data_IF_713181812439
#
_entry.id   IF_713181812439
#
_cell.length_a   1.000
_cell.length_b   1.000
_cell.length_c   1.000
_cell.angle_alpha   90.00
_cell.angle_beta   90.00
_cell.angle_gamma   90.00
#
_symmetry.space_group_name_H-M   'P 1'
#
loop_
_entity.id
_entity.type
_entity.pdbx_description
1 polymer ?
#
# COMPACT_ATOMS: atom_id res chain seq x y z
N UNK A 1 7.58 8.51 21.16
CA UNK A 1 6.07 7.88 20.95
C UNK A 1 6.60 6.29 20.37
N UNK A 2 6.10 5.77 20.82
CA UNK A 2 6.37 4.26 20.43
C UNK A 2 5.58 3.94 19.53
N UNK A 3 5.36 3.47 18.31
CA UNK A 3 4.69 3.15 16.95
C UNK A 3 4.77 1.57 17.40
N UNK A 4 3.72 1.13 16.92
CA UNK A 4 3.32 -0.72 16.47
C UNK A 4 2.93 -0.59 15.61
N UNK A 5 3.31 -1.72 14.32
CA UNK A 5 3.37 -0.80 12.53
C UNK A 5 2.82 -2.61 12.43
N UNK A 6 1.79 -3.11 12.00
CA UNK A 6 1.63 -4.54 11.73
C UNK A 6 2.00 -4.33 10.27
N UNK A 7 2.63 -5.72 9.38
CA UNK A 7 2.96 -5.76 8.10
C UNK A 7 4.26 -4.68 7.77
N UNK A 8 4.84 -4.98 9.45
CA UNK A 8 6.02 -3.36 8.56
C UNK A 8 7.06 -3.75 7.67
N UNK A 9 7.32 -5.10 7.67
CA UNK A 9 7.93 -5.56 6.45
C UNK A 9 7.54 -5.99 4.63
N UNK A 10 6.51 -5.52 4.75
CA UNK A 10 6.13 -4.81 3.27
C UNK A 10 6.56 -3.43 2.92
N UNK A 11 6.11 -3.53 2.13
CA UNK A 11 6.46 -1.95 1.13
C UNK A 11 6.10 -0.63 2.10
N UNK A 12 5.05 -0.61 2.24
CA UNK A 12 4.67 0.71 3.09
C UNK A 12 5.20 0.59 4.32
N UNK A 13 5.35 -0.35 5.33
CA UNK A 13 5.56 -0.32 6.35
C UNK A 13 7.11 -0.56 7.08
N UNK A 14 7.97 -0.77 5.79
CA UNK A 14 9.80 -0.15 5.54
C UNK A 14 9.93 0.75 5.79
N UNK A 15 8.74 1.30 4.47
CA UNK A 15 9.19 2.92 4.11
C UNK A 15 8.56 3.65 5.48
N UNK A 16 7.70 3.56 6.03
CA UNK A 16 6.80 3.92 7.85
C UNK A 16 7.69 3.83 8.82
N UNK A 17 8.86 2.90 8.80
CA UNK A 17 9.70 2.44 9.40
C UNK A 17 10.96 3.89 9.42
N UNK A 18 11.26 3.49 7.87
CA UNK A 18 12.96 4.57 7.44
C UNK A 18 12.27 5.96 7.59
N UNK A 19 10.75 6.42 7.32
CA UNK A 19 10.27 7.94 7.54
C UNK A 19 9.78 8.46 8.42
N UNK A 20 9.87 7.24 9.94
CA UNK A 20 10.12 7.76 11.14
C UNK A 20 10.66 8.97 11.65
N UNK A 21 9.91 10.38 12.14
CA UNK A 21 10.67 11.50 12.50
C UNK A 21 11.45 10.67 13.79
N UNK A 22 12.26 11.96 14.12
CA UNK A 22 12.99 12.08 15.39
C UNK A 22 12.09 11.88 16.61
N UNK A 23 12.36 10.96 17.45
CA UNK A 23 11.22 10.61 18.67
C UNK A 23 10.44 9.63 18.12
N UNK A 24 10.20 9.31 17.58
CA UNK A 24 9.47 7.95 17.29
C UNK A 24 10.32 6.29 17.12
N UNK A 25 9.93 5.98 18.23
CA UNK A 25 10.37 4.30 18.24
C UNK A 25 9.33 3.52 17.71
N UNK A 26 9.75 2.49 16.48
CA UNK A 26 8.88 1.83 16.01
C UNK A 26 9.34 0.35 16.63
N UNK A 27 8.02 -0.08 17.38
CA UNK A 27 7.99 -1.66 17.79
C UNK A 27 7.71 -2.36 16.59
N UNK A 28 8.56 -3.52 16.33
CA UNK A 28 8.71 -4.62 15.62
C UNK A 28 7.56 -5.54 15.72
N UNK A 29 7.31 -6.41 15.08
CA UNK A 29 6.69 -7.48 15.07
C UNK A 29 7.39 -8.87 14.01
N UNK A 30 7.48 -9.85 14.03
CA UNK A 30 8.71 -10.61 13.59
C UNK A 30 7.37 -11.69 12.71
N UNK A 31 7.67 -11.74 11.61
CA UNK A 31 6.89 -12.57 10.66
C UNK A 31 7.41 -14.10 10.57
N UNK A 32 6.73 -15.02 11.05
CA UNK A 32 6.92 -16.67 11.04
C UNK A 32 7.15 -16.67 9.65
N UNK A 33 8.29 -17.12 8.53
CA UNK A 33 8.58 -17.51 7.25
C UNK A 33 8.10 -19.11 7.14
N UNK A 34 7.83 -20.22 8.07
CA UNK A 34 7.56 -21.56 8.15
C UNK A 34 6.41 -21.51 8.27
N UNK A 35 4.96 -20.67 8.19
CA UNK A 35 3.35 -20.66 8.57
C UNK A 35 2.85 -20.45 6.96
N UNK A 36 3.00 -21.95 6.32
CA UNK A 36 2.53 -21.46 4.68
C UNK A 36 0.79 -20.99 4.44
N UNK A 37 0.32 -20.62 5.82
CA UNK A 37 -1.43 -20.26 6.09
C UNK A 37 -1.45 -18.55 6.81
N UNK A 38 0.23 -18.18 7.27
CA UNK A 38 -0.40 -17.10 8.07
C UNK A 38 0.76 -15.92 7.48
N UNK A 39 0.39 -14.59 7.35
CA UNK A 39 0.48 -13.56 7.63
C UNK A 39 0.28 -13.01 8.95
N UNK A 40 1.56 -13.92 9.64
CA UNK A 40 1.21 -14.05 11.50
C UNK A 40 2.38 -13.02 11.43
N UNK A 41 2.13 -11.76 12.52
CA UNK A 41 3.30 -11.10 12.93
C UNK A 41 3.32 -11.58 13.79
N UNK A 42 4.38 -12.50 14.25
CA UNK A 42 5.13 -13.13 15.20
C UNK A 42 5.74 -12.16 15.97
N UNK A 43 5.55 -12.10 17.20
CA UNK A 43 6.66 -11.55 18.29
C UNK A 43 7.47 -12.88 18.78
N UNK A 44 8.51 -12.90 18.21
CA UNK A 44 9.58 -14.02 18.55
C UNK A 44 10.51 -13.53 18.91
N UNK A 45 10.56 -13.36 20.75
CA UNK A 45 12.24 -13.09 20.96
C UNK A 45 13.16 -14.43 21.30
N UNK A 46 14.02 -14.70 20.82
CA UNK A 46 14.96 -16.19 21.10
C UNK A 46 14.71 -16.56 23.31
N UNK A 47 13.88 -15.50 23.67
CA UNK A 47 12.93 -16.08 24.87
C UNK A 47 11.73 -16.20 25.56
N UNK A 48 10.78 -16.59 24.27
CA UNK A 48 9.76 -17.61 23.88
C UNK A 48 8.43 -16.37 24.32
N UNK A 49 8.58 -15.34 24.17
CA UNK A 49 7.84 -14.77 24.11
C UNK A 49 6.35 -14.91 23.00
N UNK A 50 4.91 -14.38 23.37
CA UNK A 50 3.93 -15.07 22.68
C UNK A 50 4.04 -14.89 21.12
N UNK A 51 3.30 -15.81 20.23
CA UNK A 51 3.18 -15.60 19.26
C UNK A 51 2.33 -14.87 18.63
N UNK A 52 2.06 -13.83 17.66
CA UNK A 52 0.74 -13.26 17.81
C UNK A 52 -0.14 -13.82 16.43
N UNK A 53 -1.45 -14.30 16.51
CA UNK A 53 -1.97 -14.74 15.36
C UNK A 53 -2.45 -13.50 14.83
N UNK A 54 -2.70 -13.11 13.69
CA UNK A 54 -4.00 -12.42 13.02
C UNK A 54 -5.43 -12.61 13.60
N UNK A 55 -5.63 -13.96 13.71
CA UNK A 55 -6.93 -14.57 14.36
C UNK A 55 -7.37 -14.94 15.72
N UNK A 56 -6.08 -14.31 16.58
CA UNK A 56 -6.25 -14.51 18.05
C UNK A 56 -6.40 -12.94 18.60
N UNK A 57 -7.71 -12.25 19.23
CA UNK A 57 -7.47 -11.14 19.75
C UNK A 57 -6.95 -11.09 21.31
N UNK A 58 -6.86 -12.77 22.25
CA UNK A 58 -6.16 -12.73 23.49
C UNK A 58 -4.65 -12.73 23.01
N UNK A 59 -3.93 -12.92 22.03
CA UNK A 59 -2.82 -13.07 21.52
C UNK A 59 -2.47 -11.48 21.53
N UNK A 60 -3.43 -10.48 20.60
CA UNK A 60 -3.05 -9.26 20.65
C UNK A 60 -2.69 -8.31 22.14
N UNK A 61 -4.04 -8.87 22.89
CA UNK A 61 -4.18 -8.05 24.42
C UNK A 61 -3.03 -8.31 25.16
N UNK A 62 -2.41 -9.81 25.11
CA UNK A 62 -1.03 -10.02 25.77
C UNK A 62 0.34 -9.23 24.91
N UNK A 63 0.47 -8.96 23.99
CA UNK A 63 1.58 -7.97 23.43
C UNK A 63 1.07 -6.79 23.85
N UNK A 64 -0.02 -6.51 23.99
CA UNK A 64 -0.21 -4.99 24.26
C UNK A 64 0.13 -4.31 25.42
N UNK A 65 -0.09 -5.48 26.51
CA UNK A 65 -0.13 -5.46 27.99
C UNK A 65 1.68 -5.13 27.83
N UNK A 66 2.27 -6.11 27.42
CA UNK A 66 3.90 -6.21 27.87
C UNK A 66 4.74 -4.89 27.00
N UNK A 67 3.76 -4.72 25.96
CA UNK A 67 4.81 -3.30 25.18
C UNK A 67 3.69 -1.78 25.49
N UNK A 68 4.55 -1.36 26.04
CA UNK A 68 4.03 0.22 26.26
C UNK A 68 3.69 0.89 24.58
N UNK A 69 2.98 0.59 23.66
CA UNK A 69 2.47 1.72 22.75
C UNK A 69 1.14 2.27 22.55
N UNK A 70 2.21 3.39 22.11
CA UNK A 70 1.15 4.63 22.03
C UNK A 70 0.05 5.12 20.63
N UNK A 71 0.41 4.00 19.48
CA UNK A 71 0.24 4.01 18.41
C UNK A 71 0.20 2.84 17.79
N UNK A 72 -1.03 2.14 17.10
CA UNK A 72 -0.77 1.04 15.84
C UNK A 72 -1.19 1.91 15.10
N UNK A 73 -0.17 1.33 13.96
CA UNK A 73 -0.17 1.85 12.59
C UNK A 73 -0.95 0.44 11.71
N UNK A 74 -1.87 -0.07 11.34
CA UNK A 74 -2.21 -1.21 11.12
C UNK A 74 -2.24 -0.97 9.44
N UNK A 75 -1.28 -1.70 9.19
CA UNK A 75 -0.57 -1.66 7.48
C UNK A 75 -1.13 -3.33 7.17
N UNK A 76 -0.90 -4.23 7.80
CA UNK A 76 -1.39 -5.41 7.24
C UNK A 76 -2.12 -5.86 6.73
N UNK A 77 -1.85 -6.38 5.48
CA UNK A 77 -2.84 -6.63 4.40
C UNK A 77 -2.37 -7.48 3.56
N UNK A 78 -3.32 -8.72 3.00
CA UNK A 78 -3.47 -9.37 1.37
C UNK A 78 -3.95 -7.97 0.37
N UNK A 79 -3.01 -7.70 -0.33
CA UNK A 79 -3.37 -6.35 -1.45
C UNK A 79 -3.11 -6.82 -2.60
N UNK A 80 -3.78 -6.51 -3.60
CA UNK A 80 -4.00 -6.76 -5.00
C UNK A 80 -4.64 -7.23 -5.29
N UNK A 81 -5.56 -6.52 -6.49
CA UNK A 81 -7.01 -7.43 -6.77
C UNK A 81 -7.10 -9.17 -7.02
N UNK A 82 -6.21 -9.24 -7.83
CA UNK A 82 -5.88 -10.69 -8.51
C UNK A 82 -5.63 -11.72 -7.15
N UNK A 83 -4.34 -10.77 -6.27
CA UNK A 83 -4.02 -11.95 -5.45
C UNK A 83 -5.07 -11.87 -3.93
N UNK A 84 -5.82 -11.45 -3.97
CA UNK A 84 -7.04 -11.19 -3.36
C UNK A 84 -8.09 -11.98 -3.78
N UNK A 85 -8.49 -12.20 -5.02
CA UNK A 85 -9.81 -12.93 -5.69
C UNK A 85 -8.75 -14.58 -5.27
N UNK A 86 -7.45 -14.75 -6.12
CA UNK A 86 -7.12 -15.89 -5.70
C UNK A 86 -6.86 -16.79 -4.51
N UNK A 87 -6.88 -16.19 -3.66
CA UNK A 87 -6.58 -16.10 -2.24
C UNK A 87 -7.99 -15.77 -0.85
N UNK A 88 -8.73 -16.29 -2.02
CA UNK A 88 -10.22 -15.26 -1.34
C UNK A 88 -10.50 -15.62 0.42
N UNK A 89 -10.71 -16.63 1.04
CA UNK A 89 -10.40 -17.36 1.71
C UNK A 89 -9.37 -16.77 3.26
N UNK A 90 -8.51 -16.59 2.38
CA UNK A 90 -7.15 -16.05 3.29
C UNK A 90 -6.92 -14.85 3.46
N UNK A 91 -7.36 -14.00 2.39
CA UNK A 91 -7.45 -12.15 2.33
C UNK A 91 -8.66 -11.98 3.17
N UNK A 92 -9.57 -12.62 3.42
CA UNK A 92 -11.06 -12.19 4.28
C UNK A 92 -10.69 -12.52 5.64
N UNK A 93 -10.04 -13.52 5.84
CA UNK A 93 -9.47 -13.80 7.46
C UNK A 93 -8.15 -12.62 7.76
N UNK A 94 -7.97 -12.59 6.67
CA UNK A 94 -6.44 -11.47 6.96
C UNK A 94 -7.20 -9.95 6.78
N UNK A 95 -7.58 -9.71 6.11
CA UNK A 95 -8.17 -8.30 6.17
C UNK A 95 -8.82 -7.37 7.13
N UNK A 96 -9.92 -8.95 7.00
CA UNK A 96 -11.77 -8.47 7.63
C UNK A 96 -11.14 -8.52 9.11
N UNK A 97 -10.83 -10.35 9.23
CA UNK A 97 -11.21 -10.47 10.50
C UNK A 97 -9.88 -10.43 11.66
N UNK A 98 -8.84 -10.64 11.14
CA UNK A 98 -7.23 -10.09 11.42
C UNK A 98 -7.04 -8.40 12.02
N UNK A 99 -7.87 -7.48 11.06
CA UNK A 99 -8.13 -5.73 11.51
C UNK A 99 -9.18 -5.90 12.63
N UNK A 100 -10.71 -6.34 12.48
CA UNK A 100 -11.53 -6.49 13.80
C UNK A 100 -10.93 -7.37 15.18
N UNK A 101 -9.53 -8.14 15.12
CA UNK A 101 -9.17 -8.77 16.38
C UNK A 101 -8.03 -7.80 16.65
N UNK A 102 -7.43 -6.76 15.66
CA UNK A 102 -6.20 -6.17 16.24
C UNK A 102 -7.37 -4.92 17.06
N UNK A 103 -8.35 -4.24 16.41
CA UNK A 103 -9.52 -3.08 16.56
C UNK A 103 -9.56 -3.55 18.09
N UNK A 104 -9.87 -4.64 18.10
CA UNK A 104 -10.49 -5.20 19.57
C UNK A 104 -9.72 -4.80 21.00
N UNK A 105 -8.65 -5.82 20.41
CA UNK A 105 -7.16 -5.56 21.39
C UNK A 105 -6.76 -4.29 21.81
N UNK A 106 -6.57 -3.74 20.83
CA UNK A 106 -6.09 -2.03 20.55
C UNK A 106 -7.41 -1.39 22.01
N UNK A 107 -8.67 -1.07 21.74
CA UNK A 107 -9.80 -0.93 21.85
C UNK A 107 -9.40 -1.16 23.56
N UNK A 108 -9.30 -2.68 23.97
CA UNK A 108 -9.29 -2.40 25.68
C UNK A 108 -7.91 -2.46 26.28
N UNK A 109 -7.32 -1.74 25.59
CA UNK A 109 -5.70 -1.14 25.96
C UNK A 109 -5.60 0.47 25.77
N UNK A 110 -6.70 0.94 24.99
CA UNK A 110 -6.94 2.12 25.15
C UNK A 110 -6.02 2.77 24.10
N UNK A 111 -5.20 2.08 23.25
CA UNK A 111 -4.09 2.45 22.17
C UNK A 111 -4.99 2.75 20.86
N UNK A 112 -5.05 3.97 20.29
CA UNK A 112 -5.57 4.63 19.47
C UNK A 112 -4.96 3.87 17.90
N UNK A 113 -5.65 4.35 16.43
CA UNK A 113 -5.68 3.31 15.35
C UNK A 113 -5.65 4.17 14.76
N UNK A 114 -4.43 4.14 13.50
CA UNK A 114 -4.01 4.55 12.13
C UNK A 114 -3.68 3.38 11.17
N UNK A 115 -5.30 3.28 10.30
CA UNK A 115 -5.65 2.59 9.60
C UNK A 115 -4.98 2.59 8.04
N UNK A 116 -4.32 2.07 7.20
CA UNK A 116 -3.85 2.04 6.53
C UNK A 116 -4.67 1.55 5.39
N UNK A 117 -5.56 2.53 4.75
CA UNK A 117 -6.70 2.26 3.70
C UNK A 117 -6.28 1.88 2.78
N UNK A 118 -7.39 1.84 1.45
CA UNK A 118 -6.89 1.90 -0.03
C UNK A 118 -7.92 3.28 -0.73
N UNK A 119 -7.78 3.71 -2.03
CA UNK A 119 -8.75 4.14 -2.94
C UNK A 119 -9.76 3.58 -3.58
N UNK A 120 -9.47 2.02 -3.61
CA UNK A 120 -10.49 1.43 -4.48
C UNK A 120 -11.82 0.95 -4.07
N UNK A 121 -11.73 1.82 -2.24
CA UNK A 121 -13.07 1.64 -1.94
C UNK A 121 -13.87 2.91 -2.64
N UNK A 122 -13.51 3.13 -3.51
CA UNK A 122 -14.59 4.61 -4.14
C UNK A 122 -15.39 4.00 -5.24
N UNK A 123 -16.26 4.11 -5.59
CA UNK A 123 -17.01 4.14 -7.08
C UNK A 123 -16.01 4.57 -7.90
N UNK A 124 -15.86 3.24 -8.99
CA UNK A 124 -14.56 3.92 -9.83
C UNK A 124 -15.29 4.40 -10.84
N UNK A 125 -16.53 4.77 -11.34
CA UNK A 125 -17.04 5.37 -12.42
C UNK A 125 -17.06 7.19 -12.02
N UNK A 126 -16.78 7.27 -10.73
CA UNK A 126 -16.63 8.91 -10.36
C UNK A 126 -15.00 9.29 -10.08
N UNK A 127 -13.99 8.27 -10.92
CA UNK A 127 -13.32 8.78 -10.99
C UNK A 127 -12.64 9.14 -12.12
N UNK A 128 -14.03 8.32 -13.18
CA UNK A 128 -13.97 9.15 -14.62
C UNK A 128 -14.02 9.99 -15.16
N UNK A 129 -14.75 11.07 -13.90
CA UNK A 129 -15.88 12.41 -13.85
C UNK A 129 -14.97 13.28 -12.95
N UNK A 130 -14.32 12.76 -12.30
CA UNK A 130 -13.78 14.18 -10.96
C UNK A 130 -12.35 13.51 -10.19
N UNK A 131 -11.70 14.47 -9.58
CA UNK A 131 -11.38 14.41 -8.66
C UNK A 131 -12.32 14.01 -7.62
N UNK A 132 -11.71 12.82 -6.84
CA UNK A 132 -12.05 12.10 -5.41
C UNK A 132 -11.76 13.14 -4.22
N UNK A 133 -12.41 13.34 -3.23
CA UNK A 133 -12.88 13.44 -2.02
C UNK A 133 -12.75 12.44 -0.95
N UNK A 134 -12.78 13.12 0.37
CA UNK A 134 -12.68 12.10 1.41
C UNK A 134 -14.28 11.59 1.58
N UNK A 135 -15.54 12.65 0.92
CA UNK A 135 -16.80 12.19 1.38
C UNK A 135 -17.26 11.89 0.35
N UNK A 136 -16.59 11.55 -0.85
CA UNK A 136 -17.37 10.91 -2.38
C UNK A 136 -17.84 9.22 -1.57
N UNK A 137 -18.55 8.88 -3.04
CA UNK A 137 -19.18 7.68 -2.51
C UNK A 137 -18.51 6.33 -2.88
N UNK A 138 -18.57 5.70 -1.41
CA UNK A 138 -17.96 4.02 -1.38
C UNK A 138 -18.52 3.21 -2.51
N UNK A 139 -18.10 2.55 -3.54
CA UNK A 139 -19.05 1.63 -3.86
C UNK A 139 -17.67 0.40 -4.96
N UNK A 140 -17.23 -0.05 -3.99
CA UNK A 140 -16.19 -0.76 -4.81
C UNK A 140 -16.72 -2.16 -5.80
N UNK A 141 -16.29 -2.46 -6.35
CA UNK A 141 -16.39 -3.24 -7.76
C UNK A 141 -15.24 -4.72 -7.55
N UNK A 142 -14.07 -4.47 -6.51
CA UNK A 142 -13.59 -5.73 -6.35
C UNK A 142 -13.36 -6.51 -4.75
N UNK A 143 -13.46 -7.43 -4.70
CA UNK A 143 -13.45 -8.28 -3.35
C UNK A 143 -12.54 -7.86 -2.64
N UNK A 144 -11.46 -7.12 -3.41
CA UNK A 144 -10.16 -6.54 -2.58
C UNK A 144 -11.09 -5.01 -1.27
N UNK A 145 -11.14 -4.27 -2.66
CA UNK A 145 -11.98 -2.94 -2.20
C UNK A 145 -13.17 -3.04 -1.26
N UNK A 146 -13.94 -4.49 -1.09
CA UNK A 146 -14.98 -4.72 -0.62
C UNK A 146 -14.13 -5.00 1.20
N UNK A 147 -13.42 -5.87 0.64
CA UNK A 147 -12.82 -6.00 2.10
C UNK A 147 -11.98 -5.10 3.18
N UNK A 148 -11.52 -3.88 2.02
CA UNK A 148 -11.20 -2.26 2.45
C UNK A 148 -12.16 -1.83 3.35
N UNK A 149 -13.04 -1.98 2.87
CA UNK A 149 -14.23 -0.91 3.57
C UNK A 149 -14.99 -1.56 4.75
N UNK A 150 -15.10 -2.78 4.65
CA UNK A 150 -15.33 -3.50 5.40
C UNK A 150 -14.15 -3.60 6.65
N UNK A 151 -13.37 -3.48 6.42
CA UNK A 151 -11.86 -3.28 7.66
C UNK A 151 -12.12 -1.62 8.38
N UNK A 152 -12.17 -0.45 7.23
CA UNK A 152 -12.31 0.89 7.71
C UNK A 152 -13.63 1.06 8.60
N UNK A 153 -14.88 0.28 8.33
CA UNK A 153 -15.80 0.02 8.80
C UNK A 153 -15.74 -0.49 10.16
N UNK A 154 -14.76 -1.53 10.46
CA UNK A 154 -14.68 -1.97 11.80
C UNK A 154 -13.72 -1.19 12.31
N UNK A 155 -13.09 -0.52 11.64
CA UNK A 155 -11.92 0.46 12.23
C UNK A 155 -12.53 1.84 13.29
N UNK A 156 -13.64 1.93 12.36
CA UNK A 156 -14.40 3.07 12.91
C UNK A 156 -15.42 2.69 14.25
N UNK A 157 -15.71 1.77 14.38
CA UNK A 157 -16.91 1.07 14.91
C UNK A 157 -16.12 0.29 16.53
N UNK A 158 -14.86 -0.20 15.89
CA UNK A 158 -14.03 -1.27 16.82
C UNK A 158 -13.00 -0.13 17.82
N UNK A 159 -12.58 0.85 16.95
CA UNK A 159 -11.53 1.21 17.99
C UNK A 159 -11.95 2.34 18.92
N UNK A 160 -10.95 2.47 19.95
CA UNK A 160 -11.01 4.06 21.08
C UNK A 160 -10.91 5.09 19.90
N UNK A 161 -9.86 5.52 19.57
CA UNK A 161 -10.02 6.54 18.69
C UNK A 161 -8.87 6.13 17.12
N UNK A 162 -9.10 6.28 16.15
CA UNK A 162 -9.28 6.20 14.82
C UNK A 162 -8.76 7.32 13.96
N UNK A 163 -8.34 6.58 12.97
CA UNK A 163 -8.06 7.57 11.74
C UNK A 163 -7.65 6.31 10.47
N UNK A 164 -8.24 6.76 8.88
CA UNK A 164 -7.93 6.40 8.15
C UNK A 164 -7.35 6.76 7.26
N UNK A 165 -6.09 6.50 6.74
CA UNK A 165 -5.15 7.04 5.64
C UNK A 165 -5.24 5.91 4.41
N UNK A 166 -5.42 6.67 3.54
CA UNK A 166 -5.82 6.12 1.99
C UNK A 166 -4.46 6.44 0.90
N UNK A 167 -3.66 5.76 0.92
CA UNK A 167 -2.82 6.07 -0.31
C UNK A 167 -3.04 5.70 -1.59
N UNK A 168 -2.87 6.56 -2.15
CA UNK A 168 -3.24 6.43 -4.02
C UNK A 168 -1.87 6.03 -4.89
N UNK A 169 -1.57 5.13 -5.66
CA UNK A 169 -0.67 4.79 -6.19
C UNK A 169 1.10 4.69 -5.61
N UNK A 170 1.37 4.66 -4.36
CA UNK A 170 2.73 4.93 -3.69
C UNK A 170 3.82 4.04 -4.42
N UNK A 171 5.15 4.65 -4.47
CA UNK A 171 5.57 4.29 -5.50
C UNK A 171 6.88 4.36 -4.58
N UNK A 172 8.24 3.62 -5.26
CA UNK A 172 9.72 4.17 -4.82
C UNK A 172 10.28 3.52 -3.69
N UNK A 173 11.31 4.24 -2.72
CA UNK A 173 11.80 3.63 -1.72
C UNK A 173 11.82 2.41 -1.42
N UNK A 174 11.83 2.02 -0.02
CA UNK A 174 12.76 0.37 0.03
C UNK A 174 11.43 -0.58 0.05
N UNK A 175 11.85 -1.81 -1.01
CA UNK A 175 10.83 -2.67 -1.36
C UNK A 175 9.65 -2.56 -2.26
N UNK A 176 9.81 -1.50 -2.96
CA UNK A 176 8.39 -0.95 -4.46
C UNK A 176 9.37 -2.17 -5.10
N UNK A 177 8.96 -2.89 -5.32
CA UNK A 177 8.74 -4.42 -6.13
C UNK A 177 7.50 -4.37 -7.42
N UNK A 178 6.42 -3.85 -6.63
CA UNK A 178 5.10 -4.19 -7.46
C UNK A 178 4.83 -3.18 -8.51
N UNK A 179 4.79 -1.75 -8.02
CA UNK A 179 4.77 -0.78 -8.33
C UNK A 179 5.23 -0.37 -10.01
N UNK A 180 3.79 0.08 -11.40
CA UNK A 180 4.30 0.31 -12.53
C UNK A 180 5.70 0.94 -12.60
N UNK A 181 6.05 1.37 -11.73
CA UNK A 181 7.42 2.09 -11.91
C UNK A 181 8.53 1.95 -11.91
N UNK A 182 8.24 0.80 -10.88
CA UNK A 182 9.76 -0.18 -10.40
C UNK A 182 9.74 -1.49 -11.71
N UNK A 183 8.52 -1.59 -11.99
CA UNK A 183 8.28 -2.93 -12.70
C UNK A 183 9.02 -2.38 -14.14
N UNK A 184 8.59 -1.30 -14.69
CA UNK A 184 8.66 -0.69 -15.85
C UNK A 184 10.64 -0.79 -16.08
N UNK A 185 11.04 -0.17 -14.94
CA UNK A 185 12.59 0.38 -14.32
C UNK A 185 13.26 -0.89 -14.68
N UNK A 186 12.89 -2.47 -14.05
CA UNK A 186 13.48 -3.43 -13.98
C UNK A 186 13.28 -4.05 -14.60
N UNK A 187 12.14 -4.20 -15.85
CA UNK A 187 11.74 -4.74 -17.47
C UNK A 187 13.11 -4.32 -18.28
N UNK A 188 12.92 -2.73 -17.95
CA UNK A 188 13.66 -1.86 -19.09
C UNK A 188 15.68 -2.31 -18.82
N UNK A 189 16.03 -2.28 -17.62
CA UNK A 189 17.67 -2.92 -16.93
C UNK A 189 17.97 -4.20 -17.69
N UNK A 190 16.55 -5.37 -17.86
CA UNK A 190 16.79 -6.36 -18.16
C UNK A 190 16.57 -6.65 -19.52
N UNK A 191 16.98 -5.71 -20.34
CA UNK A 191 16.79 -5.90 -21.83
C UNK A 191 15.34 -6.71 -22.17
N UNK A 192 14.30 -6.49 -21.61
CA UNK A 192 13.17 -7.78 -21.75
C UNK A 192 12.90 -7.15 -23.25
N UNK A 193 12.52 -7.85 -24.28
CA UNK A 193 11.84 -8.16 -25.39
C UNK A 193 10.59 -7.22 -25.77
N UNK A 194 9.90 -7.53 -24.62
CA UNK A 194 8.32 -6.46 -24.50
C UNK A 194 8.54 -6.68 -22.57
N UNK A 195 7.20 -5.70 -22.81
CA UNK A 195 6.86 -4.75 -21.12
C UNK A 195 5.44 -5.41 -21.58
N UNK A 196 4.91 -5.91 -21.21
CA UNK A 196 3.05 -6.01 -20.92
C UNK A 196 2.57 -5.02 -20.49
N UNK A 197 1.58 -4.23 -20.39
CA UNK A 197 1.19 -2.99 -19.50
C UNK A 197 -0.53 -3.44 -19.86
N UNK A 198 -0.73 -3.68 -18.60
CA UNK A 198 -2.02 -4.39 -18.70
C UNK A 198 -3.11 -2.59 -18.14
N UNK A 199 -2.21 -1.32 -18.42
CA UNK A 199 -2.93 -0.01 -18.30
C UNK A 199 -3.19 0.58 -19.60
N UNK A 200 -4.72 1.16 -19.75
CA UNK A 200 -4.53 2.23 -20.71
C UNK A 200 -3.91 3.46 -21.08
N UNK A 201 -2.87 3.77 -22.10
CA UNK A 201 -2.10 4.72 -21.84
C UNK A 201 -2.78 6.06 -21.83
N UNK A 202 -4.01 5.91 -22.51
CA UNK A 202 -4.33 7.75 -22.44
C UNK A 202 -5.18 7.75 -20.94
N UNK A 203 -5.35 7.23 -19.91
CA UNK A 203 -5.50 7.08 -18.88
C UNK A 203 -4.77 8.14 -18.09
N UNK A 204 -5.59 8.51 -17.17
CA UNK A 204 -4.57 9.73 -15.81
C UNK A 204 -4.71 8.68 -15.06
N UNK A 205 -3.20 8.68 -14.38
CA UNK A 205 -2.77 8.23 -12.66
C UNK A 205 -2.25 9.44 -12.36
N UNK A 206 -2.27 9.24 -11.10
CA UNK A 206 -1.81 10.36 -9.59
C UNK A 206 -0.74 9.06 -9.30
N UNK A 207 0.50 9.24 -9.61
CA UNK A 207 1.36 8.55 -8.70
C UNK A 207 2.10 9.24 -7.57
N UNK A 208 2.25 9.10 -6.36
CA UNK A 208 2.76 9.21 -4.81
C UNK A 208 3.83 8.17 -4.61
N UNK A 209 5.47 9.78 -4.55
CA UNK A 209 6.33 8.54 -3.52
C UNK A 209 6.22 8.37 -2.51
N UNK A 210 6.68 7.38 -2.07
CA UNK A 210 6.00 6.83 -0.48
C UNK A 210 6.65 7.64 0.36
N UNK A 211 7.77 8.16 0.31
CA UNK A 211 7.79 9.46 1.37
C UNK A 211 7.20 10.27 1.38
N UNK A 212 6.47 10.65 0.74
CA UNK A 212 5.56 12.08 0.80
C UNK A 212 4.71 11.19 1.09
N UNK A 213 4.08 10.30 1.18
CA UNK A 213 2.78 9.36 1.86
C UNK A 213 3.43 9.04 3.38
N UNK A 214 4.35 8.69 3.42
CA UNK A 214 4.72 8.30 4.99
C UNK A 214 4.90 9.64 5.64
N UNK A 215 5.28 10.77 4.84
CA UNK A 215 5.31 11.85 6.21
C UNK A 215 4.18 12.10 5.93
N UNK A 216 2.84 12.09 5.11
CA UNK A 216 1.42 12.73 5.80
C UNK A 216 0.74 11.80 7.10
N UNK A 217 1.27 9.72 6.55
CA UNK A 217 0.75 9.31 7.59
C UNK A 217 1.35 10.16 9.35
N UNK A 218 2.35 10.13 9.11
CA UNK A 218 2.96 10.59 10.52
C UNK A 218 2.41 11.69 10.81
N UNK A 219 2.66 12.90 9.73
CA UNK A 219 1.76 14.16 10.17
C UNK A 219 -0.01 13.60 10.78
N UNK A 220 -0.32 13.15 10.00
CA UNK A 220 -1.64 12.93 10.94
C UNK A 220 -1.80 12.07 12.15
N UNK A 221 -0.59 11.23 12.34
CA UNK A 221 -0.36 10.81 13.56
C UNK A 221 0.00 12.11 14.74
N UNK A 222 1.04 12.72 14.54
CA UNK A 222 1.83 13.96 15.26
C UNK A 222 0.79 14.87 15.80
N UNK A 223 -0.24 15.26 14.79
CA UNK A 223 -0.86 16.17 14.90
C UNK A 223 -2.51 15.78 15.53
N UNK A 224 -2.59 14.64 16.00
CA UNK A 224 -3.64 13.73 16.45
C UNK A 224 -5.18 14.32 16.12
N UNK A 225 -4.92 13.76 14.38
CA UNK A 225 -5.95 14.21 13.48
C UNK A 225 -7.04 13.21 13.65
N UNK A 226 -7.48 12.28 14.76
CA UNK A 226 -8.16 10.97 15.31
C UNK A 226 -9.76 11.68 14.59
N UNK A 227 -10.57 10.55 14.48
CA UNK A 227 -11.94 10.62 14.63
C UNK A 227 -12.11 10.54 13.09
N UNK A 228 -11.40 11.13 12.15
CA UNK A 228 -11.50 11.21 10.72
C UNK A 228 -10.54 10.31 9.41
N UNK A 229 -11.17 10.09 8.53
CA UNK A 229 -10.31 9.33 6.94
C UNK A 229 -9.72 10.62 6.62
N UNK A 230 -8.19 10.52 5.65
CA UNK A 230 -7.40 11.17 5.08
C UNK A 230 -7.15 10.61 3.38
N UNK A 231 -7.43 10.96 2.44
CA UNK A 231 -6.61 11.02 1.23
C UNK A 231 -5.27 11.28 1.51
N UNK A 232 -4.62 10.87 0.82
CA UNK A 232 -2.63 11.45 0.32
C UNK A 232 -2.55 10.78 -0.46
N UNK A 233 -2.63 11.79 -1.68
CA UNK A 233 -2.04 11.78 -3.20
C UNK A 233 -1.12 13.15 -3.68
N UNK A 234 -0.56 12.93 -4.96
CA UNK A 234 0.37 14.09 -5.31
C UNK A 234 -0.10 15.88 -5.89
N UNK A 235 -1.45 14.99 -6.27
CA UNK A 235 -2.49 16.10 -6.61
C UNK A 235 -1.64 16.53 -8.06
N UNK A 236 -0.53 15.44 -8.54
CA UNK A 236 -0.20 16.18 -9.82
C UNK A 236 -0.12 14.41 -10.99
N UNK A 237 -1.31 14.35 -11.01
CA UNK A 237 -1.86 13.01 -12.63
C UNK A 237 -1.28 13.49 -13.35
N UNK A 238 -1.06 11.97 -14.43
CA UNK A 238 -0.14 11.61 -15.37
C UNK A 238 -0.79 10.72 -15.83
N UNK A 239 -1.10 11.01 -17.62
CA UNK A 239 -1.59 10.18 -18.59
C UNK A 239 -0.13 8.83 -18.32
N UNK A 240 -0.69 7.35 -18.19
CA UNK A 240 0.11 6.19 -18.30
C UNK A 240 1.44 6.21 -19.30
N UNK A 241 0.51 7.01 -20.20
CA UNK A 241 2.15 7.24 -21.51
C UNK A 241 3.08 8.31 -20.85
N UNK A 242 2.79 9.39 -20.58
CA UNK A 242 3.52 10.45 -20.01
C UNK A 242 4.47 9.97 -18.65
N UNK A 243 4.21 9.38 -17.98
CA UNK A 243 4.75 8.32 -16.83
C UNK A 243 5.86 7.45 -17.84
N UNK A 244 5.42 6.73 -18.53
CA UNK A 244 6.89 5.93 -19.75
C UNK A 244 7.63 6.85 -20.10
N UNK A 245 6.83 7.94 -20.49
CA UNK A 245 8.13 8.87 -21.59
C UNK A 245 9.32 9.77 -20.35
N UNK A 246 8.43 9.79 -18.64
CA UNK A 246 9.23 10.29 -18.21
C UNK A 246 10.40 9.20 -17.56
N UNK A 247 9.92 7.78 -17.24
CA UNK A 247 11.05 6.67 -17.14
C UNK A 247 11.84 6.72 -18.47
N UNK A 248 11.36 6.87 -19.52
CA UNK A 248 12.42 6.67 -20.54
C UNK A 248 13.61 8.00 -20.22
N UNK A 249 13.44 9.02 -20.23
CA UNK A 249 13.99 10.15 -20.00
C UNK A 249 15.39 9.82 -18.75
N UNK A 250 14.81 9.64 -18.12
CA UNK A 250 15.18 9.03 -16.20
C UNK A 250 16.46 8.07 -16.57
N UNK A 251 16.10 7.24 -17.34
CA UNK A 251 16.75 5.86 -17.48
C UNK A 251 17.67 6.03 -18.73
N UNK A 252 17.61 7.22 -19.85
CA UNK A 252 18.56 7.14 -20.87
C UNK A 252 18.51 6.63 -22.12
N UNK A 253 16.99 5.67 -21.90
CA UNK A 253 16.53 4.69 -23.15
C UNK A 253 15.36 4.60 -23.39
N UNK A 254 14.97 4.45 -25.00
CA UNK A 254 13.82 4.05 -25.50
C UNK A 254 13.14 2.96 -25.19
N UNK A 255 12.11 2.72 -24.72
CA UNK A 255 11.35 1.76 -24.36
C UNK A 255 9.67 1.35 -24.80
N UNK A 256 9.58 2.84 -25.27
CA UNK A 256 8.33 2.73 -25.69
C UNK A 256 7.85 1.67 -26.70
N UNK A 257 9.04 1.29 -27.72
CA UNK A 257 8.94 0.32 -28.85
C UNK A 257 8.95 -1.18 -28.64
N UNK A 258 8.88 -1.43 -27.01
CA UNK A 258 8.79 -2.66 -26.64
C UNK A 258 7.79 -2.85 -25.88
N UNK A 259 6.69 -1.72 -25.49
CA UNK A 259 5.17 -1.85 -24.53
C UNK A 259 4.46 -2.39 -25.41
N UNK A 260 3.73 -3.26 -24.87
CA UNK A 260 2.45 -3.88 -25.17
C UNK A 260 1.86 -3.33 -24.38
N UNK A 261 0.67 -2.94 -25.02
CA UNK A 261 -0.24 -2.19 -24.28
C UNK A 261 -2.19 -3.09 -24.32
N UNK A 262 -2.47 -3.23 -22.86
CA UNK A 262 -3.58 -4.18 -22.81
C UNK A 262 -4.76 -3.06 -22.38
N UNK A 263 -5.38 -2.01 -23.02
CA UNK A 263 -6.23 -1.35 -22.43
C UNK A 263 -7.02 -1.76 -21.98
N UNK A 264 -7.94 -2.27 -22.57
CA UNK A 264 -9.14 -3.45 -22.13
C UNK A 264 -9.22 -4.28 -20.69
N UNK A 265 -7.35 -4.26 -20.26
CA UNK A 265 -8.04 -4.27 -18.44
C UNK A 265 -7.82 -3.56 -17.36
N UNK A 266 -7.80 -1.97 -17.67
CA UNK A 266 -7.67 -0.62 -17.24
C UNK A 266 -9.07 -0.89 -16.28
N UNK A 267 -9.70 -1.66 -15.80
CA UNK A 267 -10.77 -1.19 -14.67
C UNK A 267 -10.75 -0.06 -13.85
N UNK A 268 -9.35 0.69 -13.56
CA UNK A 268 -9.31 1.38 -12.69
C UNK A 268 -9.64 2.90 -13.40
N UNK A 269 -9.44 2.51 -14.59
CA UNK A 269 -9.19 3.89 -15.87
C UNK A 269 -8.82 5.35 -15.02
N UNK A 270 -9.33 6.09 -15.05
CA UNK A 270 -8.52 7.34 -14.40
C UNK A 270 -8.78 7.47 -13.19
N UNK A 271 -7.81 8.43 -12.21
CA UNK A 271 -7.42 8.04 -10.68
C UNK A 271 -7.13 9.24 -10.26
N UNK A 272 -7.78 10.39 -9.91
CA UNK A 272 -7.71 11.80 -9.44
C UNK A 272 -7.91 11.30 -7.95
N UNK A 273 -7.06 11.98 -7.39
CA UNK A 273 -7.06 12.02 -5.46
C UNK A 273 -6.88 13.20 -4.99
N UNK A 274 -7.61 13.87 -3.78
CA UNK A 274 -7.35 15.35 -3.48
C UNK A 274 -7.07 15.47 -2.22
N UNK A 275 -5.79 15.76 -1.67
CA UNK A 275 -5.02 15.84 -0.27
C UNK A 275 -6.01 17.38 0.22
N UNK A 276 -6.60 17.92 -0.23
CA UNK A 276 -7.13 19.16 -0.18
C UNK A 276 -7.72 19.32 1.24
N UNK A 277 -7.85 18.44 2.22
CA UNK A 277 -8.07 18.15 3.57
C UNK A 277 -7.01 18.26 4.40
N UNK A 278 -6.46 17.39 4.09
CA UNK A 278 -4.61 17.30 4.90
C UNK A 278 -4.17 18.49 4.36
N UNK A 279 -3.97 18.83 3.44
CA UNK A 279 -3.17 20.69 3.56
C UNK A 279 -3.76 21.62 4.16
N UNK A 280 -5.01 21.80 4.20
CA UNK A 280 -5.33 22.44 4.80
C UNK A 280 -5.83 22.59 6.42
N UNK A 281 -5.60 21.48 6.44
CA UNK A 281 -5.63 21.29 8.15
C UNK A 281 -3.96 21.25 9.09
N UNK A 282 -3.42 21.19 8.18
CA UNK A 282 -1.44 20.49 8.55
C UNK A 282 -0.81 21.70 7.34
N UNK A 283 0.60 21.55 7.77
CA UNK A 283 1.27 22.18 7.09
C UNK A 283 2.19 20.86 6.00
N UNK A 284 1.12 19.81 6.36
CA UNK A 284 2.17 18.93 4.96
C UNK A 284 1.71 19.21 3.54
N UNK A 285 2.54 18.90 2.81
CA UNK A 285 2.26 19.08 1.10
C UNK A 285 2.97 17.92 0.42
N UNK A 286 2.68 17.21 -1.00
CA UNK A 286 3.61 16.30 -1.26
C UNK A 286 5.04 17.26 -1.80
N UNK A 287 6.13 17.19 -1.59
CA UNK A 287 7.64 17.42 -1.57
C UNK A 287 8.13 17.09 -3.14
N UNK A 288 7.59 15.76 -3.46
CA UNK A 288 8.58 14.97 -5.00
C UNK A 288 8.11 15.02 -5.46
N UNK A 289 8.54 15.50 -7.01
CA UNK A 289 7.92 15.25 -8.09
C UNK A 289 7.63 13.88 -8.99
N UNK A 290 7.12 13.71 -9.77
CA UNK A 290 6.87 11.88 -10.52
C UNK A 290 8.14 12.11 -11.21
N UNK A 291 8.79 12.94 -11.57
CA UNK A 291 10.06 12.82 -12.00
C UNK A 291 11.59 12.56 -11.38
N UNK A 292 11.46 13.39 -10.24
CA UNK A 292 12.61 13.15 -8.76
C UNK A 292 12.15 11.67 -8.21
N UNK A 293 11.08 11.68 -8.02
CA UNK A 293 11.11 10.47 -7.32
C UNK A 293 11.32 9.14 -8.64
N UNK A 294 10.77 9.05 -9.85
CA UNK A 294 11.31 7.85 -10.73
C UNK A 294 12.88 8.19 -10.81
N UNK A 295 13.57 9.06 -10.53
CA UNK A 295 15.10 8.90 -10.43
C UNK A 295 15.72 8.47 -9.68
N UNK A 296 14.99 8.77 -8.01
CA UNK A 296 15.26 8.12 -6.80
C UNK A 296 15.13 6.47 -6.87
N UNK A 297 14.17 6.47 -7.28
CA UNK A 297 13.80 4.42 -7.77
C UNK A 297 14.98 4.30 -8.42
N UNK A 298 15.06 5.07 -9.43
CA UNK A 298 15.91 4.55 -10.48
C UNK A 298 17.34 4.01 -10.24
N UNK A 299 17.67 5.23 -8.72
CA UNK A 299 19.02 5.07 -8.38
C UNK A 299 19.22 4.08 -7.16
N UNK A 300 18.14 3.75 -6.19
CA UNK A 300 18.17 3.33 -5.43
C UNK A 300 17.84 1.34 -5.94
N UNK A 301 17.71 0.92 -7.45
CA UNK A 301 17.35 -0.25 -8.11
C UNK A 301 19.09 -0.24 -8.25
N UNK A 302 19.90 0.84 -9.24
CA UNK A 302 20.67 0.22 -9.57
C UNK A 302 21.85 0.30 -8.33
N UNK A 303 21.87 0.60 -7.54
CA UNK A 303 22.39 0.68 -6.22
C UNK A 303 22.44 -0.95 -5.89
N UNK A 304 21.22 -1.07 -5.93
CA UNK A 304 21.10 -2.00 -4.18
C UNK A 304 21.32 -3.13 -4.54
N UNK A 305 22.65 -3.77 -3.71
CA UNK A 305 23.34 -5.31 -3.33
C UNK A 305 22.34 -6.05 -3.83
N UNK A 306 21.21 -6.14 -3.69
CA UNK A 306 20.24 -7.73 -4.17
C UNK A 306 19.74 -7.37 -5.59
N UNK A 307 20.12 -6.22 -6.53
CA UNK A 307 20.15 -6.41 -7.94
C UNK A 307 20.67 -7.36 -8.53
N UNK A 308 19.68 -8.55 -8.51
CA UNK A 308 20.31 -9.93 -9.53
C UNK A 308 18.91 -9.70 -10.64
N UNK A 309 19.49 -9.21 -11.99
CA UNK A 309 18.60 -9.28 -12.71
C UNK A 309 17.76 -10.60 -13.22
N UNK A 310 18.37 -11.53 -12.94
CA UNK A 310 17.56 -12.90 -12.95
C UNK A 310 16.75 -13.50 -12.22
N UNK A 311 17.52 -12.98 -10.86
CA UNK A 311 16.19 -14.16 -9.57
C UNK A 311 15.19 -13.46 -9.45
N UNK A 312 14.69 -12.25 -9.72
CA UNK A 312 13.60 -11.51 -9.30
C UNK A 312 12.56 -11.63 -10.51
N UNK A 313 12.77 -12.38 -11.79
CA UNK A 313 11.96 -12.11 -12.41
C UNK A 313 11.00 -13.52 -12.57
N UNK A 314 11.84 -14.70 -12.30
CA UNK A 314 11.52 -16.22 -12.33
C UNK A 314 10.27 -16.51 -10.63
N UNK A 315 10.27 -15.49 -9.96
CA UNK A 315 9.12 -15.24 -8.49
C UNK A 315 8.03 -14.26 -9.69
N UNK A 316 8.25 -13.66 -10.42
CA UNK A 316 7.27 -12.91 -11.05
C UNK A 316 6.43 -13.32 -12.13
N UNK A 317 7.66 -14.23 -13.17
CA UNK A 317 7.01 -15.23 -14.13
C UNK A 317 6.03 -16.45 -13.92
N UNK A 318 6.64 -17.22 -12.55
CA UNK A 318 5.62 -18.04 -11.89
C UNK A 318 4.38 -17.55 -11.57
N UNK A 319 3.89 -16.85 -11.84
CA UNK A 319 2.60 -16.24 -11.39
C UNK A 319 1.71 -16.27 -12.89
N UNK A 320 1.94 -16.82 -13.79
CA UNK A 320 1.51 -16.90 -15.09
C UNK A 320 0.07 -17.41 -14.27
N UNK A 321 -0.71 -16.91 -14.06
CA UNK A 321 -1.96 -17.22 -14.07
C UNK A 321 -2.64 -16.74 -15.14
N UNK A 322 -3.25 -17.35 -16.14
CA UNK A 322 -4.08 -17.29 -16.81
C UNK A 322 -5.67 -16.51 -16.58
N UNK A 323 -5.71 -15.44 -16.60
CA UNK A 323 -6.34 -14.34 -16.22
C UNK A 323 -7.84 -14.76 -16.84
N UNK A 324 -8.14 -15.43 -18.19
CA UNK A 324 -9.10 -15.76 -18.70
C UNK A 324 -9.99 -16.53 -18.20
N UNK A 325 -9.99 -17.34 -17.31
CA UNK A 325 -10.81 -18.18 -16.08
C UNK A 325 -11.51 -17.08 -15.31
N UNK A 326 -10.87 -15.90 -15.09
CA UNK A 326 -11.70 -14.83 -14.23
C UNK A 326 -12.56 -13.96 -14.73
N UNK A 327 -12.65 -13.55 -16.13
CA UNK A 327 -13.31 -12.29 -16.99
C UNK A 327 -13.61 -13.34 -17.95
N UNK A 328 -14.71 -14.09 -18.17
CA UNK A 328 -15.07 -14.41 -19.33
C UNK A 328 -16.24 -12.91 -20.11
N UNK A 329 -15.77 -13.42 -21.40
CA UNK A 329 -16.03 -12.19 -22.20
C UNK A 329 -17.49 -11.66 -21.70
N UNK A 330 -17.39 -10.32 -21.75
CA UNK A 330 -19.13 -9.68 -21.63
C UNK A 330 -19.33 -8.89 -22.69
#
# INVERSE_FOLDING_TARGET
>A
MRAFITGEEGFIGKNLKLYGGPGIKVISGIHSKNDEAAFVSQYSTDKGEPCIHRNDEESWQAFFEVNEIDVIIHNAAVVGTDVVALNSKESTLTNVQGTYNICRAAKKAGIPVCYIGTTVIYDTQKFQESIIIEDDLRGPTTLYGCQKLCSEDIVKSQSCDWMIVRPLFAYGGEGDMNSLIAKTIYASLNNKEHIDMFLDPNKVKDYMHVSDFCRGVWTCITEELWGSDWNIASENPYTTWEIVKIIEDVIGRDISNVIKWHPQTDYLGNHKLSSNKLETMTNWKPQISLRAGIKMSYESIINSKSYNPLTHLEEADNRNIDLTEFFPEV
#
